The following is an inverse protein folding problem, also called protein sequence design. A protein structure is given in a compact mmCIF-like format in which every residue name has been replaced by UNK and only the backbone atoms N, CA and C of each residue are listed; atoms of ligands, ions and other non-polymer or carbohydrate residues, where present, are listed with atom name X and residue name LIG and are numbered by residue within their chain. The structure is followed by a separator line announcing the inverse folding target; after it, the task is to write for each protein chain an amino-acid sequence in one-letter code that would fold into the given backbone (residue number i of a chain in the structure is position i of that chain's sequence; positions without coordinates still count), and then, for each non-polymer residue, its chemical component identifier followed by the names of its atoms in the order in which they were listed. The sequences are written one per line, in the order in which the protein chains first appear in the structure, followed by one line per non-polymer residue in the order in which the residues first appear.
data_IF_695463035785
#
_entry.id   IF_695463035785
#
_cell.length_a   1.000
_cell.length_b   1.000
_cell.length_c   1.000
_cell.angle_alpha   90.00
_cell.angle_beta   90.00
_cell.angle_gamma   90.00
#
_symmetry.space_group_name_H-M   'P 1'
#
loop_
_entity.id
_entity.type
_entity.pdbx_description
1 polymer ?
#
# COMPACT_ATOMS: atom_id res chain seq x y z
N UNK A 1 -12.70 1.84 33.03
CA UNK A 1 -12.37 1.92 31.51
C UNK A 1 -11.71 1.15 31.11
N UNK A 2 -12.07 0.14 29.81
CA UNK A 2 -11.44 -0.78 29.50
C UNK A 2 -10.36 -0.48 28.64
N UNK A 3 -8.82 -0.78 29.24
CA UNK A 3 -7.80 -0.19 28.41
C UNK A 3 -7.19 -1.49 27.19
N UNK A 4 -7.10 -1.10 26.29
CA UNK A 4 -6.88 -1.52 24.65
C UNK A 4 -8.13 -2.33 24.59
N UNK A 5 -8.29 -1.38 22.65
CA UNK A 5 -7.23 -2.12 22.10
C UNK A 5 -6.90 -0.57 20.80
N UNK A 6 -5.48 -0.17 21.01
CA UNK A 6 -5.17 1.19 20.34
C UNK A 6 -4.27 0.26 19.30
N UNK A 7 -3.48 -0.99 20.13
CA UNK A 7 -2.56 -1.49 19.02
C UNK A 7 -2.73 -3.03 18.21
N UNK A 8 -4.48 -2.91 18.13
CA UNK A 8 -4.74 -3.34 16.91
C UNK A 8 -5.16 -2.69 15.70
N UNK A 9 -5.54 -1.70 15.97
CA UNK A 9 -5.96 -0.95 14.33
C UNK A 9 -4.66 -0.32 14.01
N UNK A 10 -3.97 -0.26 14.74
CA UNK A 10 -2.35 -0.17 13.77
C UNK A 10 -2.18 -1.60 13.24
N UNK A 11 -1.71 -2.36 13.79
CA UNK A 11 -1.34 -3.96 12.95
C UNK A 11 -2.07 -3.94 12.00
N UNK A 12 -4.15 -3.90 12.12
CA UNK A 12 -4.58 -4.69 10.73
C UNK A 12 -4.28 -3.49 9.94
N UNK A 13 -4.12 -1.95 10.18
CA UNK A 13 -3.64 -1.14 8.86
C UNK A 13 -2.55 -0.98 8.35
N UNK A 14 -1.00 -1.59 8.72
CA UNK A 14 -0.02 -1.96 8.64
C UNK A 14 -0.64 -2.79 7.49
N UNK A 15 -0.64 -3.95 7.77
CA UNK A 15 -1.54 -5.11 6.89
C UNK A 15 -1.85 -4.89 5.64
N UNK A 16 -3.01 -4.45 5.83
CA UNK A 16 -3.91 -3.65 4.69
C UNK A 16 -3.21 -2.92 3.69
N UNK A 17 -2.06 -2.25 4.27
CA UNK A 17 -0.80 -1.46 3.53
C UNK A 17 -0.30 -2.30 2.64
N UNK A 18 0.23 -3.51 3.54
CA UNK A 18 0.99 -4.35 2.76
C UNK A 18 0.46 -5.34 1.89
N UNK A 19 -0.74 -5.46 1.92
CA UNK A 19 -1.48 -6.04 1.20
C UNK A 19 -1.72 -5.11 -0.41
N UNK A 20 -2.18 -4.26 -0.11
CA UNK A 20 -2.37 -2.81 -1.19
C UNK A 20 -0.81 -3.22 -2.05
N UNK A 21 0.54 -2.86 -1.34
CA UNK A 21 1.76 -2.57 -1.97
C UNK A 21 1.45 -4.46 -2.95
N UNK A 22 1.68 -5.20 -2.52
CA UNK A 22 1.49 -6.25 -3.36
C UNK A 22 0.67 -6.71 -4.67
N UNK A 23 -0.88 -5.96 -4.35
CA UNK A 23 -1.20 -5.45 -5.31
C UNK A 23 -0.76 -4.87 -6.29
N UNK A 24 -0.60 -4.02 -6.19
CA UNK A 24 -0.45 -2.45 -6.78
C UNK A 24 1.18 -3.12 -7.57
N UNK A 25 2.76 -3.84 -6.98
CA UNK A 25 3.42 -4.30 -7.87
C UNK A 25 2.72 -5.46 -8.20
N UNK A 26 1.89 -6.26 -8.62
CA UNK A 26 1.33 -7.11 -9.87
C UNK A 26 0.64 -6.41 -10.38
N UNK A 27 -0.04 -5.52 -10.36
CA UNK A 27 -0.71 -4.54 -11.11
C UNK A 27 0.31 -4.16 -12.19
N UNK A 28 1.38 -3.27 -11.60
CA UNK A 28 2.69 -2.87 -12.56
C UNK A 28 3.13 -4.25 -13.72
N UNK A 29 3.76 -5.14 -12.74
CA UNK A 29 4.34 -6.45 -13.53
C UNK A 29 3.16 -6.34 -14.36
N UNK A 30 2.14 -6.60 -14.40
CA UNK A 30 1.03 -7.37 -15.63
C UNK A 30 0.86 -5.85 -16.51
N UNK A 31 1.21 -4.93 -16.20
CA UNK A 31 1.02 -3.69 -17.29
C UNK A 31 2.44 -3.60 -17.95
N UNK A 32 3.33 -3.64 -17.14
CA UNK A 32 4.73 -3.76 -17.76
C UNK A 32 4.50 -4.88 -18.71
N UNK A 33 4.45 -6.06 -18.54
CA UNK A 33 4.41 -7.05 -19.64
C UNK A 33 3.48 -7.37 -21.05
N UNK A 34 2.39 -6.44 -20.50
CA UNK A 34 1.10 -5.73 -21.97
C UNK A 34 1.32 -4.81 -22.53
N UNK A 35 2.64 -3.89 -22.04
CA UNK A 35 3.03 -2.89 -22.62
C UNK A 35 2.29 -1.54 -22.81
N UNK A 36 1.18 -1.58 -21.52
CA UNK A 36 -0.06 -0.69 -21.17
C UNK A 36 0.66 0.60 -19.89
N UNK A 37 1.41 1.43 -20.68
CA UNK A 37 1.98 2.53 -20.48
C UNK A 37 1.42 2.98 -19.14
N UNK A 38 -0.02 3.68 -19.79
CA UNK A 38 -0.92 4.70 -18.96
C UNK A 38 -1.11 4.03 -17.24
N UNK A 39 -1.73 2.82 -17.55
CA UNK A 39 -1.79 2.00 -16.13
C UNK A 39 -0.77 2.05 -15.62
N UNK A 40 0.36 1.33 -16.16
CA UNK A 40 1.72 0.94 -15.18
C UNK A 40 1.96 2.44 -14.73
N UNK A 41 1.88 3.65 -15.20
CA UNK A 41 2.07 5.19 -14.63
C UNK A 41 1.27 5.14 -13.27
N UNK A 42 0.01 4.76 -13.55
CA UNK A 42 -0.96 4.44 -12.60
C UNK A 42 -0.86 3.78 -11.39
N UNK A 43 -0.39 2.52 -11.75
CA UNK A 43 -0.43 1.45 -10.53
C UNK A 43 1.20 2.34 -9.99
N UNK A 44 2.00 2.44 -10.49
CA UNK A 44 3.40 2.68 -9.91
C UNK A 44 2.82 4.35 -8.81
N UNK A 45 2.29 4.78 -9.53
CA UNK A 45 1.65 6.39 -8.25
C UNK A 45 0.86 5.98 -7.38
N UNK A 46 -0.01 4.59 -7.39
CA UNK A 46 -0.45 4.06 -6.16
C UNK A 46 0.12 3.57 -5.08
N UNK A 47 1.60 2.97 -6.14
CA UNK A 47 2.27 2.53 -4.97
C UNK A 47 3.36 3.57 -4.22
N UNK A 48 3.70 4.79 -4.78
CA UNK A 48 4.25 5.75 -4.35
C UNK A 48 3.11 6.39 -3.19
N UNK A 49 1.72 6.54 -3.47
CA UNK A 49 1.48 7.26 -2.09
C UNK A 49 1.26 6.41 -1.06
N UNK A 50 0.88 5.12 -1.70
CA UNK A 50 0.59 3.64 -0.34
C UNK A 50 2.03 3.82 0.82
N UNK A 51 3.12 3.62 -0.24
CA UNK A 51 4.64 3.65 0.92
C UNK A 51 4.97 5.09 1.72
N UNK A 52 4.44 6.17 1.04
CA UNK A 52 4.31 7.55 1.46
C UNK A 52 3.40 7.58 3.06
N UNK A 53 2.71 6.83 2.60
CA UNK A 53 1.19 6.88 3.84
C UNK A 53 2.28 5.91 5.21
N UNK A 54 2.31 4.27 4.47
CA UNK A 54 3.12 3.99 5.28
C UNK A 54 4.16 4.27 5.87
N UNK A 55 5.04 5.08 5.85
CA UNK A 55 6.32 5.66 6.38
C UNK A 55 5.66 6.74 7.10
N UNK A 56 4.44 7.62 6.39
CA UNK A 56 4.01 8.84 7.22
C UNK A 56 3.34 8.15 8.70
N UNK A 57 3.01 6.92 8.73
CA UNK A 57 1.92 6.02 9.56
C UNK A 57 3.07 5.43 10.58
N UNK A 58 4.15 5.33 10.28
CA UNK A 58 5.14 4.21 11.25
C UNK A 58 6.23 5.54 11.89
N UNK A 59 6.03 6.68 11.35
CA UNK A 59 6.97 7.73 12.12
C UNK A 59 6.73 8.73 13.33
N UNK A 60 5.14 8.24 13.02
CA UNK A 60 4.07 8.21 14.19
C UNK A 60 3.88 7.67 15.65
#
# INVERSE_FOLDING_TARGET
MSNQPQNNKEGTAVLGSLVFMALYALGIWHNAVRGNIPFLILWSVLLLVNVRYLIFRLKK
#
